data_IF_322577061654
#
_entry.id   IF_322577061654
#
_cell.length_a   1.000
_cell.length_b   1.000
_cell.length_c   1.000
_cell.angle_alpha   90.00
_cell.angle_beta   90.00
_cell.angle_gamma   90.00
#
_symmetry.space_group_name_H-M   'P 1'
#
loop_
_entity.id
_entity.type
_entity.pdbx_description
1 polymer ?
#
# COMPACT_ATOMS: atom_id res chain seq x y z
N UNK A 1 -20.69 9.54 12.95
CA UNK A 1 -19.81 9.17 12.46
C UNK A 1 -18.64 10.21 12.68
N UNK A 2 -18.24 11.15 12.76
CA UNK A 2 -17.76 12.26 12.85
C UNK A 2 -16.35 12.49 13.79
N UNK A 3 -16.96 11.51 14.90
CA UNK A 3 -16.00 11.28 15.92
C UNK A 3 -14.69 9.58 15.61
N UNK A 4 -15.52 8.85 15.79
CA UNK A 4 -14.68 8.29 14.67
C UNK A 4 -13.39 8.37 13.73
N UNK A 5 -13.81 9.42 12.71
CA UNK A 5 -13.09 9.45 11.99
C UNK A 5 -11.71 10.94 12.38
N UNK A 6 -12.39 11.42 13.75
CA UNK A 6 -11.18 12.34 14.16
C UNK A 6 -10.24 11.67 15.30
N UNK A 7 -10.55 10.38 15.24
CA UNK A 7 -10.00 9.58 16.53
C UNK A 7 -8.99 8.74 15.59
N UNK A 8 -9.52 7.85 14.30
CA UNK A 8 -8.57 7.41 12.83
C UNK A 8 -7.86 8.33 12.59
N UNK A 9 -8.30 9.65 12.21
CA UNK A 9 -6.98 10.62 11.74
C UNK A 9 -5.90 11.10 12.91
N UNK A 10 -6.20 10.81 13.77
CA UNK A 10 -5.43 11.17 15.47
C UNK A 10 -4.43 9.93 15.29
N UNK A 11 -4.84 8.92 15.26
CA UNK A 11 -3.68 7.72 15.34
C UNK A 11 -3.07 7.44 13.67
N UNK A 12 -3.67 7.69 12.46
CA UNK A 12 -2.84 7.77 11.43
C UNK A 12 -2.13 8.79 11.73
N UNK A 13 -2.05 9.94 11.98
CA UNK A 13 -1.24 11.20 11.79
C UNK A 13 -0.04 10.72 12.83
N UNK A 14 -0.45 10.20 13.85
CA UNK A 14 0.67 9.67 15.09
C UNK A 14 1.48 8.91 14.17
N UNK A 15 0.86 7.94 13.30
CA UNK A 15 1.46 6.41 12.70
C UNK A 15 2.14 7.09 11.70
N UNK A 16 1.71 8.48 10.79
CA UNK A 16 2.47 8.89 9.58
C UNK A 16 3.49 9.79 10.06
N UNK A 17 3.62 10.44 11.16
CA UNK A 17 4.23 11.45 11.24
C UNK A 17 6.04 11.15 11.85
N UNK A 18 6.24 9.90 12.12
CA UNK A 18 7.54 9.24 12.09
C UNK A 18 7.89 7.87 10.72
N UNK A 19 6.90 8.27 9.69
CA UNK A 19 7.43 6.96 9.14
C UNK A 19 9.06 7.91 8.31
N UNK A 20 9.63 7.16 7.79
CA UNK A 20 10.69 7.75 6.82
C UNK A 20 10.29 6.84 5.36
N UNK A 21 10.91 7.72 4.09
CA UNK A 21 11.07 6.98 3.09
C UNK A 21 12.51 6.18 3.19
N UNK A 22 12.62 5.47 2.26
CA UNK A 22 14.34 4.82 1.23
C UNK A 22 14.37 4.03 0.43
N UNK A 23 15.11 4.29 0.04
CA UNK A 23 14.99 3.05 -1.71
C UNK A 23 15.85 1.62 -0.85
N UNK A 24 15.04 1.14 -1.38
CA UNK A 24 15.44 -0.36 -1.46
C UNK A 24 15.68 -1.66 -2.88
N UNK A 25 16.46 -2.35 -2.24
CA UNK A 25 16.55 -3.33 -3.59
C UNK A 25 15.92 -4.46 -3.56
N UNK A 26 14.75 -4.91 -4.74
CA UNK A 26 14.66 -6.04 -4.64
C UNK A 26 15.60 -7.34 -4.21
N UNK A 27 15.50 -7.82 -3.59
CA UNK A 27 16.18 -9.41 -3.19
C UNK A 27 15.76 -10.67 -3.92
N UNK A 28 14.34 -10.72 -3.78
CA UNK A 28 13.50 -12.19 -3.85
C UNK A 28 12.34 -11.52 -4.05
N UNK A 29 11.68 -12.86 -4.85
CA UNK A 29 10.13 -13.00 -4.91
C UNK A 29 9.49 -14.33 -4.62
N UNK A 30 8.95 -14.29 -3.74
CA UNK A 30 7.87 -15.21 -3.28
C UNK A 30 7.06 -15.79 -3.78
N UNK A 31 6.23 -16.43 -3.95
CA UNK A 31 5.52 -17.06 -4.65
C UNK A 31 4.46 -17.54 -3.53
N UNK A 32 3.23 -17.19 -3.75
CA UNK A 32 1.87 -17.25 -2.59
C UNK A 32 0.80 -17.57 -2.94
N UNK A 33 0.01 -18.28 -2.49
CA UNK A 33 -1.48 -18.43 -3.26
C UNK A 33 -2.30 -16.67 -2.56
N UNK A 34 -2.88 -16.75 -3.73
CA UNK A 34 -4.15 -15.18 -4.11
C UNK A 34 -4.38 -15.49 -2.56
N UNK A 35 -4.53 -14.90 -2.14
CA UNK A 35 -5.67 -14.58 -0.77
C UNK A 35 -7.13 -14.53 -1.31
N UNK A 36 -7.84 -15.11 -0.19
CA UNK A 36 -9.63 -15.70 0.11
C UNK A 36 -9.86 -16.40 -1.36
N UNK A 37 -10.86 -16.33 -2.50
CA UNK A 37 -11.14 -17.40 -2.98
C UNK A 37 -9.91 -17.64 -4.42
N UNK A 38 -9.11 -16.74 -4.65
CA UNK A 38 -8.28 -16.75 -6.30
C UNK A 38 -6.99 -17.86 -5.76
N UNK A 39 -7.17 -19.37 -6.90
CA UNK A 39 -6.63 -19.85 -6.88
C UNK A 39 -4.48 -19.46 -7.60
N UNK A 40 -4.70 -18.15 -7.99
CA UNK A 40 -3.63 -18.18 -8.46
C UNK A 40 -2.76 -17.31 -7.57
N UNK A 41 -1.33 -18.42 -8.19
CA UNK A 41 -0.14 -17.95 -7.92
C UNK A 41 0.08 -16.01 -8.05
N UNK A 42 0.57 -15.91 -6.78
CA UNK A 42 1.05 -14.16 -7.31
C UNK A 42 2.24 -14.32 -6.34
N UNK A 43 3.11 -13.28 -6.80
CA UNK A 43 4.38 -13.03 -6.16
C UNK A 43 4.41 -11.87 -5.45
N UNK A 44 5.08 -12.25 -4.69
CA UNK A 44 5.47 -10.82 -3.12
C UNK A 44 6.70 -10.83 -2.74
N UNK A 45 7.03 -8.97 -3.65
CA UNK A 45 8.59 -9.01 -3.50
C UNK A 45 9.27 -8.88 -2.17
N UNK A 46 10.22 -9.37 -2.28
CA UNK A 46 11.00 -9.19 -0.85
C UNK A 46 11.97 -8.21 -1.00
N UNK A 47 12.10 -7.04 -0.58
CA UNK A 47 13.04 -5.79 -0.72
C UNK A 47 13.87 -5.31 0.67
N UNK A 48 15.05 -5.60 0.53
CA UNK A 48 16.49 -5.38 1.27
C UNK A 48 16.86 -3.36 1.64
N UNK A 49 16.65 -2.92 2.26
CA UNK A 49 16.45 -1.42 2.53
C UNK A 49 17.37 -1.72 3.57
N UNK A 50 17.85 -0.46 4.12
CA UNK A 50 18.74 0.83 5.00
C UNK A 50 18.04 1.27 5.55
N UNK A 51 17.97 1.21 6.85
CA UNK A 51 17.60 2.40 8.29
C UNK A 51 18.14 2.55 8.82
N UNK A 52 18.86 3.59 8.72
CA UNK A 52 20.53 4.54 8.97
C UNK A 52 21.53 3.55 8.87
N UNK A 53 21.80 2.48 9.66
CA UNK A 53 23.43 1.81 9.61
C UNK A 53 23.01 0.59 9.31
N UNK A 54 21.86 -0.26 9.72
CA UNK A 54 21.43 -1.40 9.46
C UNK A 54 20.34 -1.44 8.38
N UNK A 55 20.79 -3.04 7.99
CA UNK A 55 20.04 -3.71 6.90
C UNK A 55 18.57 -4.34 7.65
N UNK A 56 17.91 -4.26 6.71
CA UNK A 56 16.33 -4.78 7.08
C UNK A 56 16.13 -5.36 5.58
N UNK A 57 14.71 -6.20 5.87
CA UNK A 57 13.94 -7.10 4.98
C UNK A 57 12.51 -6.68 4.86
N UNK A 58 11.53 -6.14 3.80
CA UNK A 58 10.41 -6.16 3.45
C UNK A 58 9.86 -7.37 3.02
N UNK A 59 9.01 -7.92 3.02
CA UNK A 59 8.09 -8.57 1.96
C UNK A 59 6.79 -7.52 1.53
N UNK A 60 6.53 -7.88 0.28
CA UNK A 60 5.35 -7.17 0.12
C UNK A 60 3.82 -7.91 1.03
N UNK A 61 3.32 -6.76 0.98
CA UNK A 61 1.84 -7.35 1.66
C UNK A 61 0.84 -7.79 0.02
N UNK A 62 0.77 -7.14 -0.93
CA UNK A 62 -0.17 -6.82 -1.99
C UNK A 62 0.87 -7.80 -2.84
N UNK A 63 -0.27 -9.03 -3.21
CA UNK A 63 0.19 -9.71 -4.31
C UNK A 63 -0.15 -9.38 -5.92
N UNK A 64 1.50 -9.20 -6.39
CA UNK A 64 1.62 -8.96 -7.90
C UNK A 64 1.46 -10.28 -8.81
N UNK A 65 0.89 -9.82 -9.57
CA UNK A 65 0.50 -11.07 -10.89
C UNK A 65 1.42 -11.52 -11.95
N UNK A 66 3.05 -10.43 -11.39
CA UNK A 66 4.36 -10.28 -12.00
C UNK A 66 5.17 -10.60 -11.07
N UNK A 67 6.53 -11.08 -10.76
CA UNK A 67 7.74 -11.01 -10.13
C UNK A 67 8.40 -9.45 -10.27
N UNK A 68 8.61 -8.75 -9.15
CA UNK A 68 9.36 -7.66 -9.52
C UNK A 68 11.32 -7.91 -10.08
N UNK A 69 11.79 -7.72 -10.57
CA UNK A 69 12.92 -7.78 -11.15
C UNK A 69 14.03 -7.91 -10.03
N UNK A 70 14.65 -8.48 -9.90
CA UNK A 70 15.89 -8.64 -8.76
C UNK A 70 16.83 -7.76 -9.35
N UNK A 71 17.49 -7.19 -7.96
CA UNK A 71 18.07 -5.61 -8.06
C UNK A 71 17.54 -3.99 -8.33
N UNK A 72 16.11 -4.42 -8.79
CA UNK A 72 15.41 -2.95 -9.45
C UNK A 72 15.61 -3.02 -8.05
N UNK A 73 15.00 -0.93 -7.87
CA UNK A 73 14.82 0.10 -7.24
C UNK A 73 13.53 -0.51 -6.25
N UNK A 74 13.18 -0.51 -5.51
CA UNK A 74 11.72 -0.21 -4.80
C UNK A 74 11.98 0.99 -3.85
N UNK A 75 10.62 1.60 -3.54
CA UNK A 75 10.29 2.50 -2.59
C UNK A 75 9.37 1.71 -1.05
N UNK A 76 10.43 1.88 0.16
CA UNK A 76 10.02 1.45 1.09
C UNK A 76 10.15 2.54 2.20
N UNK A 77 8.79 2.24 2.92
CA UNK A 77 8.16 3.13 3.84
C UNK A 77 8.41 2.45 5.65
N UNK A 78 9.29 3.25 6.39
CA UNK A 78 9.53 2.46 7.58
C UNK A 78 9.34 3.47 8.49
N UNK A 79 9.01 2.86 9.77
CA UNK A 79 9.53 3.31 11.21
C UNK A 79 10.47 3.54 11.68
N UNK A 80 11.33 4.71 11.89
CA UNK A 80 12.84 4.85 12.53
C UNK A 80 12.47 4.39 14.22
N UNK A 81 11.65 4.72 14.96
CA UNK A 81 11.45 3.87 16.14
C UNK A 81 11.29 2.17 16.36
N UNK A 82 11.25 2.09 15.33
CA UNK A 82 11.22 0.56 15.19
C UNK A 82 11.21 -0.03 13.65
N UNK A 83 11.89 -0.21 12.95
CA UNK A 83 12.91 -0.34 11.83
C UNK A 83 12.24 -1.42 10.96
N UNK A 84 11.89 -2.66 11.98
CA UNK A 84 11.05 -3.40 11.26
C UNK A 84 9.86 -3.83 11.11
N UNK A 85 8.77 -2.70 11.01
CA UNK A 85 7.93 -1.93 11.06
C UNK A 85 7.63 -1.23 9.78
N UNK A 86 7.88 -1.62 8.43
CA UNK A 86 7.89 -1.21 7.28
C UNK A 86 7.40 -1.87 6.53
N UNK A 87 6.89 -0.83 5.20
CA UNK A 87 6.08 -1.48 3.62
C UNK A 87 6.49 -1.02 2.94
N UNK A 88 6.17 -1.86 1.67
CA UNK A 88 6.29 -1.19 0.22
C UNK A 88 5.65 0.01 -0.06
N UNK A 89 5.89 0.87 -0.67
CA UNK A 89 4.79 2.31 -0.46
C UNK A 89 3.86 1.88 -1.53
N UNK A 90 4.33 0.91 -3.08
CA UNK A 90 3.25 0.91 -4.00
C UNK A 90 2.37 0.00 -2.74
N UNK A 91 2.57 -0.77 -2.42
CA UNK A 91 1.68 -1.44 -1.20
C UNK A 91 0.57 -0.43 -0.31
N UNK A 92 1.17 0.12 0.29
CA UNK A 92 0.67 1.14 1.19
C UNK A 92 -0.41 2.48 0.16
N UNK A 93 -0.36 2.31 -0.65
CA UNK A 93 -1.33 3.39 -1.37
C UNK A 93 -2.39 2.66 -2.42
N UNK A 94 -1.91 1.33 -2.42
CA UNK A 94 -3.26 0.58 -3.53
C UNK A 94 -4.37 0.83 -2.63
N UNK A 95 -4.78 0.70 -1.21
CA UNK A 95 -6.08 0.57 -0.44
C UNK A 95 -6.78 1.90 -0.91
N UNK A 96 -6.17 3.21 -0.73
CA UNK A 96 -6.55 4.22 -0.23
C UNK A 96 -7.22 5.04 -2.06
N UNK A 97 -5.98 4.38 -3.17
CA UNK A 97 -6.16 4.63 -4.10
C UNK A 97 -7.59 4.12 -5.04
N UNK A 98 -7.66 2.68 -4.29
CA UNK A 98 -8.95 2.38 -4.90
C UNK A 98 -10.41 2.30 -4.22
N UNK A 99 -9.91 3.19 -3.09
CA UNK A 99 -11.15 3.95 -2.42
C UNK A 99 -11.72 4.72 -2.89
N UNK A 100 -10.84 6.00 -3.43
CA UNK A 100 -11.10 7.30 -4.26
C UNK A 100 -11.53 6.85 -5.95
N UNK A 101 -10.84 5.96 -6.45
CA UNK A 101 -11.71 5.18 -7.58
C UNK A 101 -13.00 5.12 -7.46
N UNK A 102 -13.62 4.11 -6.35
CA UNK A 102 -14.52 3.47 -6.33
C UNK A 102 -15.39 4.97 -6.28
N UNK A 103 -15.17 5.93 -5.43
CA UNK A 103 -16.29 7.08 -4.86
C UNK A 103 -16.00 7.66 -6.24
N UNK A 104 -15.57 8.11 -6.49
CA UNK A 104 -15.20 9.01 -8.01
C UNK A 104 -16.12 8.59 -8.41
N UNK A 105 -16.18 7.23 -8.67
CA UNK A 105 -17.45 6.55 -10.39
C UNK A 105 -18.75 6.76 -9.31
N UNK A 106 -18.85 6.64 -8.70
CA UNK A 106 -20.37 6.94 -7.43
C UNK A 106 -20.72 8.18 -7.77
N UNK A 107 -19.92 8.89 -7.53
CA UNK A 107 -20.17 10.29 -7.75
C UNK A 107 -20.46 10.98 -8.90
N UNK A 108 -20.33 10.50 -10.25
CA UNK A 108 -20.11 10.98 -11.74
C UNK A 108 -21.50 10.06 -12.20
N UNK A 109 -22.04 9.18 -11.52
CA UNK A 109 -22.63 7.90 -11.88
C UNK A 109 -24.03 8.56 -11.47
N UNK A 110 -23.63 9.26 -9.84
CA UNK A 110 -24.76 9.54 -9.20
C UNK A 110 -25.27 11.17 -9.63
N UNK A 111 -24.08 11.93 -10.53
CA UNK A 111 -24.59 12.64 -10.84
C UNK A 111 -25.26 13.65 -12.94
N UNK A 112 -24.81 12.07 -13.18
CA UNK A 112 -25.35 11.66 -14.39
C UNK A 112 -26.77 11.60 -14.28
N UNK A 113 -27.12 10.40 -13.37
CA UNK A 113 -28.53 10.09 -12.82
C UNK A 113 -29.82 11.45 -12.60
N UNK A 114 -29.00 11.85 -11.91
CA UNK A 114 -29.30 13.09 -11.34
C UNK A 114 -30.05 14.34 -12.66
N UNK A 115 -29.05 14.56 -13.48
CA UNK A 115 -29.03 15.44 -14.53
C UNK A 115 -30.38 14.79 -15.41
N UNK A 116 -30.41 13.54 -15.50
CA UNK A 116 -30.96 13.02 -16.24
C UNK A 116 -32.67 12.84 -16.05
N UNK A 117 -32.85 12.31 -14.59
CA UNK A 117 -33.99 12.83 -13.74
C UNK A 117 -34.50 13.71 -13.77
N UNK A 118 -33.38 14.98 -13.78
CA UNK A 118 -34.32 16.53 -14.07
C UNK A 118 -34.97 17.02 -14.88
N UNK A 119 -34.78 16.25 -16.50
CA UNK A 119 -35.34 16.44 -17.74
C UNK A 119 -36.55 15.83 -17.90
#
# INVERSE_FOLDING_TARGET
MLIGGLIYRRCLSAKIADCRRTSGIVVDNVLKPGGGFDSNWVYHPVVEYLAGKERFIVMGTVGYGRGKEMGSSSDVIYSPTNPQYAFIAEDYYFAPNMLLALGGTFLIFGSVLAVVLMK
#
